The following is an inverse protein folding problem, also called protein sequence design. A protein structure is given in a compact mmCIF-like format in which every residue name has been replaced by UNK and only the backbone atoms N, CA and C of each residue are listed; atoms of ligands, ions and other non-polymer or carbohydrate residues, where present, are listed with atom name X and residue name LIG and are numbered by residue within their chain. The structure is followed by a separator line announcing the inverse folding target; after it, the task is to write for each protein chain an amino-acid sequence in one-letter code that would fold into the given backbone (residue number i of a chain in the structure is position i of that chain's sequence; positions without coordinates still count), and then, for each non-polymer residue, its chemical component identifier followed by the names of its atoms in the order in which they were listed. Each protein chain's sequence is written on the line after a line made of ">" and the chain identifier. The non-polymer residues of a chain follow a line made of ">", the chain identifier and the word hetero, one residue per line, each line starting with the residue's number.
data_IF_638117752117
#
_entry.id   IF_638117752117
#
_cell.length_a   1.000
_cell.length_b   1.000
_cell.length_c   1.000
_cell.angle_alpha   90.00
_cell.angle_beta   90.00
_cell.angle_gamma   90.00
#
_symmetry.space_group_name_H-M   'P 1'
#
loop_
_entity.id
_entity.type
_entity.pdbx_description
1 polymer ?
#
# COMPACT_ATOMS: atom_id res chain seq x y z
N UNK A 1 -19.88 -83.83 -20.24
CA UNK A 1 -18.30 -83.60 -19.52
C UNK A 1 -17.67 -82.63 -20.54
N UNK A 2 -17.67 -81.38 -20.46
CA UNK A 2 -16.30 -80.51 -19.72
C UNK A 2 -16.28 -79.39 -19.85
N UNK A 3 -15.93 -78.63 -18.71
CA UNK A 3 -16.35 -77.52 -17.98
C UNK A 3 -15.02 -76.25 -18.89
N UNK A 4 -15.30 -75.28 -19.31
CA UNK A 4 -14.49 -74.44 -19.57
C UNK A 4 -14.99 -72.59 -19.18
N UNK A 5 -14.14 -71.86 -18.49
CA UNK A 5 -13.67 -71.26 -17.40
C UNK A 5 -13.32 -69.94 -18.03
N UNK A 6 -13.71 -68.81 -17.89
CA UNK A 6 -12.99 -67.58 -17.94
C UNK A 6 -12.81 -66.85 -18.87
N UNK A 7 -13.41 -65.43 -18.86
CA UNK A 7 -12.96 -64.58 -18.92
C UNK A 7 -13.90 -63.10 -18.58
N UNK A 8 -13.85 -62.63 -17.66
CA UNK A 8 -14.21 -61.68 -17.25
C UNK A 8 -13.40 -60.80 -17.68
N UNK A 9 -13.20 -59.59 -18.83
CA UNK A 9 -12.79 -58.75 -19.33
C UNK A 9 -13.11 -57.34 -18.48
N UNK A 10 -12.77 -56.78 -17.42
CA UNK A 10 -13.12 -55.79 -16.75
C UNK A 10 -12.43 -54.42 -17.76
N UNK A 11 -12.92 -53.35 -18.61
CA UNK A 11 -12.97 -52.63 -19.14
C UNK A 11 -13.02 -51.13 -17.93
N UNK A 12 -11.62 -51.26 -17.18
CA UNK A 12 -11.11 -50.29 -16.38
C UNK A 12 -10.75 -48.90 -17.83
N UNK A 13 -11.80 -48.13 -18.05
CA UNK A 13 -11.54 -46.94 -18.14
C UNK A 13 -10.86 -45.93 -17.76
N UNK A 14 -9.83 -46.20 -17.30
CA UNK A 14 -8.80 -45.41 -16.68
C UNK A 14 -9.04 -43.64 -17.26
N UNK A 15 -10.05 -43.41 -16.98
CA UNK A 15 -10.35 -41.67 -17.13
C UNK A 15 -8.87 -41.02 -16.11
N UNK A 16 -7.78 -40.44 -17.59
CA UNK A 16 -6.88 -40.01 -17.30
C UNK A 16 -7.61 -38.29 -17.11
N UNK A 17 -7.60 -38.31 -15.76
CA UNK A 17 -7.26 -37.07 -14.90
C UNK A 17 -6.22 -36.11 -15.11
N UNK A 18 -6.36 -35.28 -15.93
CA UNK A 18 -5.22 -34.58 -15.93
C UNK A 18 -4.59 -34.11 -14.53
N UNK A 19 -3.89 -34.69 -14.23
CA UNK A 19 -2.92 -34.03 -12.70
C UNK A 19 -3.21 -32.83 -13.15
N UNK A 20 -4.00 -31.61 -12.54
CA UNK A 20 -3.56 -30.27 -12.58
C UNK A 20 -2.24 -30.31 -10.85
N UNK A 21 -1.47 -29.97 -12.10
CA UNK A 21 -0.12 -29.96 -11.13
C UNK A 21 -0.83 -28.65 -9.86
N UNK A 22 -0.73 -28.66 -8.64
CA UNK A 22 -1.13 -27.23 -7.77
C UNK A 22 -0.68 -26.40 -8.66
N UNK A 23 -1.19 -25.40 -9.07
CA UNK A 23 -0.88 -24.07 -9.94
C UNK A 23 -0.19 -23.65 -8.28
N UNK A 24 1.19 -23.19 -8.18
CA UNK A 24 2.03 -22.64 -7.22
C UNK A 24 1.10 -21.51 -7.37
N UNK A 25 0.30 -21.27 -6.65
CA UNK A 25 -0.27 -19.48 -6.06
C UNK A 25 0.50 -18.89 -5.81
N UNK A 26 1.27 -18.26 -6.60
CA UNK A 26 2.29 -17.43 -6.32
C UNK A 26 1.75 -16.23 -5.20
N UNK A 27 2.44 -15.95 -4.27
CA UNK A 27 1.82 -14.08 -3.18
C UNK A 27 1.45 -13.58 -3.97
N UNK A 28 0.68 -13.00 -4.35
CA UNK A 28 0.35 -11.87 -5.07
C UNK A 28 1.08 -10.40 -4.29
N UNK A 29 1.56 -10.73 -3.31
CA UNK A 29 2.79 -9.72 -2.91
C UNK A 29 3.86 -10.51 -3.39
N UNK A 30 4.43 -10.81 -3.05
CA UNK A 30 5.92 -11.44 -3.81
C UNK A 30 5.93 -10.90 -5.20
N UNK A 31 5.02 -11.55 -6.19
CA UNK A 31 4.87 -10.89 -7.29
C UNK A 31 4.87 -10.03 -7.88
N UNK A 32 4.19 -8.84 -7.02
CA UNK A 32 4.03 -7.28 -6.77
C UNK A 32 5.34 -6.83 -6.15
N UNK A 33 6.06 -7.20 -5.75
CA UNK A 33 7.42 -6.99 -4.78
C UNK A 33 8.60 -7.01 -5.56
N UNK A 34 8.50 -8.11 -6.63
CA UNK A 34 9.32 -7.43 -8.16
C UNK A 34 9.20 -6.67 -9.08
N UNK A 35 8.21 -5.89 -8.82
CA UNK A 35 8.34 -4.82 -10.34
C UNK A 35 9.11 -3.77 -9.32
N UNK A 36 8.90 -2.99 -10.48
CA UNK A 36 9.90 -1.97 -9.94
C UNK A 36 8.91 -0.58 -9.12
N UNK A 37 9.36 -0.49 -8.32
CA UNK A 37 8.15 -0.04 -7.12
C UNK A 37 9.00 1.28 -6.30
N UNK A 38 8.85 2.45 -6.26
CA UNK A 38 9.85 4.07 -4.74
C UNK A 38 9.91 3.00 -4.13
N UNK A 39 8.71 2.76 -3.16
CA UNK A 39 8.93 1.95 -1.67
C UNK A 39 7.91 1.06 -1.28
N UNK A 40 7.56 1.09 -0.53
CA UNK A 40 6.64 -0.58 0.68
C UNK A 40 7.09 0.28 2.19
N UNK A 41 5.49 0.15 2.23
CA UNK A 41 5.18 0.28 3.68
C UNK A 41 4.09 -0.43 3.85
N UNK A 42 4.75 -1.34 5.29
CA UNK A 42 3.80 -2.27 6.01
C UNK A 42 3.45 -1.32 7.61
N UNK A 43 2.08 -1.86 8.06
CA UNK A 43 1.26 -1.62 9.22
C UNK A 43 0.41 -2.43 9.34
N UNK A 44 0.50 -3.52 10.59
CA UNK A 44 -0.08 -4.37 11.06
C UNK A 44 0.07 -5.57 10.00
N UNK A 45 -1.35 -6.19 9.40
CA UNK A 45 -1.40 -7.25 8.18
C UNK A 45 -1.79 -6.22 6.94
N UNK A 46 -0.99 -5.17 6.51
CA UNK A 46 -1.21 -4.09 5.47
C UNK A 46 -0.18 -4.06 4.57
N UNK A 47 -0.17 -4.04 3.48
CA UNK A 47 1.40 -3.67 2.78
C UNK A 47 0.85 -2.73 1.51
N UNK A 48 1.45 -1.68 1.42
CA UNK A 48 1.46 -0.68 0.77
C UNK A 48 2.74 -0.73 -0.42
N UNK A 49 2.60 -1.03 -1.88
CA UNK A 49 3.92 -0.16 -2.65
C UNK A 49 3.40 0.76 -3.67
N UNK A 50 4.12 1.46 -3.65
CA UNK A 50 4.58 2.44 -4.05
C UNK A 50 4.49 2.59 -5.77
N UNK A 51 3.93 1.93 -6.53
CA UNK A 51 4.35 1.89 -7.69
C UNK A 51 5.05 2.84 -8.81
N UNK A 52 6.17 2.39 -9.77
CA UNK A 52 6.72 3.20 -10.54
C UNK A 52 5.71 2.95 -12.07
N UNK A 53 4.48 3.68 -12.00
CA UNK A 53 3.89 3.76 -13.17
C UNK A 53 3.36 5.10 -13.11
N UNK A 54 2.61 5.44 -14.26
CA UNK A 54 2.61 6.81 -15.07
C UNK A 54 1.07 7.21 -14.29
N UNK A 55 0.57 6.63 -13.55
CA UNK A 55 -0.64 6.80 -13.12
C UNK A 55 -0.10 7.32 -11.51
N UNK A 56 1.07 7.01 -11.09
CA UNK A 56 1.67 6.35 -9.18
C UNK A 56 0.83 6.37 -8.80
N UNK A 57 0.25 4.83 -9.08
CA UNK A 57 -0.66 4.23 -8.16
C UNK A 57 -0.26 3.96 -7.48
N UNK A 58 -0.93 3.67 -5.42
CA UNK A 58 -0.54 2.70 -4.54
C UNK A 58 -1.40 1.54 -4.45
N UNK A 59 -0.53 0.48 -4.60
CA UNK A 59 -1.06 -1.60 -4.28
C UNK A 59 -0.93 -1.86 -2.58
N UNK A 60 -2.63 -1.90 -2.94
CA UNK A 60 -2.58 -2.24 -1.16
C UNK A 60 -3.22 -3.79 -1.62
N UNK A 61 -2.41 -4.47 -0.49
CA UNK A 61 -2.54 -5.80 0.08
C UNK A 61 -3.06 -6.07 1.75
N UNK A 62 -3.45 -7.21 1.87
CA UNK A 62 -4.09 -7.45 2.99
C UNK A 62 -3.96 -9.02 2.91
N UNK A 63 -2.88 -9.38 4.68
CA UNK A 63 -2.69 -11.07 4.28
C UNK A 63 -2.01 -11.02 3.27
N UNK A 64 -0.70 -10.62 2.52
CA UNK A 64 -0.24 -11.17 0.82
C UNK A 64 -1.70 -10.71 -0.02
N UNK A 65 -2.75 -10.58 -0.14
CA UNK A 65 -3.55 -10.68 -0.95
C UNK A 65 -3.47 -9.36 -1.67
N UNK A 66 -3.65 -9.18 -2.47
CA UNK A 66 -4.06 -7.78 -3.40
C UNK A 66 -5.49 -7.35 -3.25
N UNK A 67 -5.41 -6.44 -2.25
CA UNK A 67 -6.53 -5.99 -2.04
C UNK A 67 -7.42 -4.79 -3.34
N UNK A 68 -6.69 -3.78 -3.84
CA UNK A 68 -7.06 -2.80 -4.88
C UNK A 68 -5.81 -2.27 -4.77
N UNK A 69 -5.56 -1.20 -5.73
CA UNK A 69 -4.88 0.24 -6.60
C UNK A 69 -5.66 1.00 -6.65
N UNK A 70 -5.05 2.41 -5.71
CA UNK A 70 -6.07 3.25 -5.75
C UNK A 70 -4.62 4.64 -5.80
N UNK A 71 -5.28 5.43 -5.88
CA UNK A 71 -4.86 7.29 -5.60
C UNK A 71 -5.78 8.21 -4.69
N UNK A 72 -5.92 8.75 -4.12
CA UNK A 72 -5.94 9.81 -3.61
C UNK A 72 -6.15 11.07 -4.46
N UNK A 73 -6.97 11.89 -4.71
CA UNK A 73 -6.97 13.34 -5.81
C UNK A 73 -5.81 14.13 -4.83
N UNK A 74 -5.08 14.74 -5.71
CA UNK A 74 -4.40 15.62 -5.10
C UNK A 74 -4.74 16.90 -4.43
N UNK A 75 -5.92 17.00 -4.94
CA UNK A 75 -6.75 18.70 -4.46
C UNK A 75 -7.16 17.96 -3.19
N UNK A 76 -7.46 16.80 -2.84
CA UNK A 76 -8.19 16.42 -1.28
C UNK A 76 -6.72 16.54 -0.67
N UNK A 77 -5.62 16.35 -0.75
CA UNK A 77 -4.23 16.41 -0.19
C UNK A 77 -3.23 17.69 -0.59
N UNK A 78 -4.04 19.46 -0.48
CA UNK A 78 -2.72 20.30 -0.81
C UNK A 78 -1.86 20.48 0.60
N UNK A 79 -0.95 19.88 -0.02
CA UNK A 79 0.35 19.80 1.11
C UNK A 79 1.45 21.11 0.38
N UNK A 80 2.08 21.37 1.26
CA UNK A 80 2.94 22.25 1.33
C UNK A 80 4.06 21.12 1.31
N UNK A 81 4.82 21.15 0.33
CA UNK A 81 5.67 20.08 -0.29
C UNK A 81 7.01 21.22 0.37
N UNK A 82 7.04 22.59 0.43
CA UNK A 82 8.23 23.56 0.66
C UNK A 82 7.99 23.87 2.26
N UNK A 83 6.68 23.81 2.92
CA UNK A 83 6.76 24.27 4.00
C UNK A 83 7.52 22.38 4.97
N UNK A 84 7.11 21.40 4.46
CA UNK A 84 7.98 20.54 4.89
C UNK A 84 9.17 20.32 5.61
N UNK A 85 9.80 21.23 4.60
CA UNK A 85 11.36 21.55 4.62
C UNK A 85 11.75 22.15 5.72
N UNK A 86 11.09 23.07 6.32
CA UNK A 86 11.26 24.33 7.80
C UNK A 86 11.26 23.27 8.54
N UNK A 87 10.58 22.52 8.72
CA UNK A 87 10.68 21.79 10.20
C UNK A 87 11.41 20.72 10.48
N UNK A 88 12.76 20.77 9.53
CA UNK A 88 13.68 19.86 9.91
C UNK A 88 14.88 20.52 10.51
N UNK A 89 14.20 20.77 12.17
CA UNK A 89 15.29 20.59 13.34
C UNK A 89 15.18 19.68 14.47
N UNK A 90 17.01 18.94 14.39
CA UNK A 90 17.17 17.88 14.86
C UNK A 90 17.11 18.23 16.91
N UNK A 91 15.74 18.41 16.97
CA UNK A 91 15.18 18.66 18.03
C UNK A 91 13.57 18.08 18.26
N UNK A 92 13.78 16.85 18.53
CA UNK A 92 12.28 15.95 19.01
C UNK A 92 11.97 14.76 17.62
N UNK A 93 13.09 14.58 16.72
CA UNK A 93 12.52 13.17 16.27
C UNK A 93 11.17 13.05 15.47
N UNK A 94 10.56 14.01 15.16
CA UNK A 94 9.37 14.19 14.44
C UNK A 94 8.83 14.28 12.83
N UNK A 95 8.33 14.37 12.21
CA UNK A 95 8.22 14.96 10.76
C UNK A 95 6.76 15.46 10.79
N UNK A 96 6.45 16.39 10.16
CA UNK A 96 5.14 17.02 9.90
C UNK A 96 4.47 17.58 8.72
N UNK A 97 3.61 16.45 8.16
CA UNK A 97 2.55 16.62 6.74
C UNK A 97 1.67 17.75 7.42
N UNK A 98 1.31 18.71 6.79
CA UNK A 98 0.32 19.70 7.19
C UNK A 98 -0.82 20.03 6.37
N UNK A 99 -2.00 20.69 6.67
CA UNK A 99 -2.83 21.26 5.72
C UNK A 99 -3.03 22.14 5.84
N UNK A 100 -2.42 23.56 5.03
CA UNK A 100 -2.31 24.52 5.50
C UNK A 100 -3.63 25.16 5.22
N UNK A 101 -4.74 24.74 4.67
CA UNK A 101 -5.92 25.74 4.37
C UNK A 101 -6.54 24.87 5.75
N UNK A 102 -6.62 23.93 6.29
CA UNK A 102 -7.83 22.98 7.14
C UNK A 102 -6.87 22.83 8.92
N UNK A 103 -5.38 22.98 8.55
CA UNK A 103 -4.51 22.64 10.07
C UNK A 103 -4.59 21.20 10.46
N UNK A 104 -5.36 20.21 9.34
CA UNK A 104 -4.97 18.93 10.12
C UNK A 104 -3.10 18.34 9.64
N UNK A 105 -3.04 17.36 10.14
CA UNK A 105 -1.55 17.05 10.02
C UNK A 105 -2.00 15.85 10.12
N UNK A 106 -0.61 15.04 10.27
CA UNK A 106 0.12 13.67 9.80
C UNK A 106 1.66 14.07 10.63
N UNK A 107 1.91 13.54 11.53
CA UNK A 107 3.40 13.67 12.80
C UNK A 107 3.73 11.92 12.21
N UNK A 108 4.58 11.72 12.18
CA UNK A 108 5.53 10.67 11.89
C UNK A 108 6.53 11.05 13.27
N UNK A 109 6.16 10.54 14.32
CA UNK A 109 7.29 10.07 15.45
C UNK A 109 7.98 8.70 15.90
N UNK A 110 8.99 8.74 16.84
CA UNK A 110 9.81 7.75 17.19
C UNK A 110 10.66 7.22 16.23
N UNK A 111 11.18 7.84 15.16
CA UNK A 111 11.63 7.68 14.11
C UNK A 111 13.21 7.14 14.30
N UNK A 112 13.02 5.60 13.65
CA UNK A 112 13.80 4.80 14.03
C UNK A 112 14.93 4.37 12.06
N UNK A 113 16.07 4.20 12.55
CA UNK A 113 16.31 3.74 11.29
C UNK A 113 16.90 2.45 11.42
N UNK A 114 16.07 1.24 10.83
CA UNK A 114 16.15 -0.54 11.20
C UNK A 114 17.58 -0.75 10.25
N UNK A 115 17.60 0.01 8.91
CA UNK A 115 18.32 -0.14 8.22
C UNK A 115 18.58 0.45 7.17
N UNK A 116 19.54 0.63 6.78
CA UNK A 116 20.19 1.55 5.15
C UNK A 116 19.17 2.22 4.55
N UNK A 117 17.97 1.73 4.07
CA UNK A 117 16.89 1.46 3.28
C UNK A 117 15.63 1.73 3.93
N UNK A 118 15.39 1.74 5.52
CA UNK A 118 14.65 0.84 6.10
C UNK A 118 13.91 1.48 7.24
N UNK A 119 13.00 2.16 7.71
CA UNK A 119 12.27 3.29 8.59
C UNK A 119 11.29 2.35 9.02
N UNK A 120 11.40 2.92 10.77
CA UNK A 120 10.23 2.63 11.91
C UNK A 120 9.82 3.68 12.29
N UNK A 121 8.49 3.98 12.84
CA UNK A 121 7.55 4.99 13.28
C UNK A 121 6.78 4.87 13.52
N UNK A 122 6.28 5.86 14.22
CA UNK A 122 5.11 5.90 14.42
C UNK A 122 4.14 7.57 13.77
N UNK A 123 2.75 7.07 13.85
CA UNK A 123 1.82 7.92 13.16
C UNK A 123 0.88 9.13 14.41
N UNK A 124 0.77 10.39 14.56
CA UNK A 124 0.19 11.28 15.53
C UNK A 124 -0.62 11.89 14.13
N UNK A 125 -2.08 11.94 14.32
CA UNK A 125 -3.22 12.58 13.47
C UNK A 125 -3.52 13.94 14.22
N UNK A 126 -4.07 14.81 13.64
CA UNK A 126 -4.97 15.74 14.35
C UNK A 126 -6.28 15.73 14.54
N UNK A 127 -6.52 13.99 13.95
CA UNK A 127 -8.09 14.05 14.70
C UNK A 127 -7.79 13.69 16.12
N UNK A 128 -6.80 13.13 16.49
CA UNK A 128 -6.49 12.74 17.56
C UNK A 128 -5.99 11.10 17.91
N UNK A 129 -6.16 10.87 16.47
CA UNK A 129 -5.90 8.45 15.93
C UNK A 129 -4.23 8.58 16.23
N UNK A 130 -3.87 7.80 16.60
CA UNK A 130 -2.41 7.78 17.10
C UNK A 130 -2.47 6.08 16.87
N UNK A 131 -1.00 5.46 15.96
CA UNK A 131 -1.06 4.17 15.11
C UNK A 131 0.30 4.03 15.11
N UNK A 132 0.85 3.28 16.10
CA UNK A 132 1.82 2.75 16.17
C UNK A 132 2.49 1.43 15.30
N UNK A 133 3.80 1.60 15.17
CA UNK A 133 4.59 0.78 14.08
C UNK A 133 4.45 0.14 12.87
N UNK A 134 4.52 1.40 12.02
CA UNK A 134 4.67 1.33 10.43
C UNK A 134 5.84 1.29 9.78
N UNK A 135 6.23 0.84 8.99
CA UNK A 135 7.95 0.57 8.39
C UNK A 135 7.32 0.96 7.04
N UNK A 136 8.78 1.58 6.28
CA UNK A 136 8.98 1.86 5.55
C UNK A 136 9.92 1.55 4.72
N UNK A 137 10.38 1.02 3.93
CA UNK A 137 11.35 0.03 3.00
C UNK A 137 11.90 1.18 1.62
N UNK A 138 12.81 1.49 1.33
CA UNK A 138 13.14 2.22 0.17
C UNK A 138 14.15 1.77 -1.08
N UNK A 139 13.32 1.24 -2.33
CA UNK A 139 14.30 0.64 -3.12
C UNK A 139 14.76 1.20 -4.10
N UNK A 140 15.33 2.78 -4.50
CA UNK A 140 16.26 3.48 -5.05
C UNK A 140 17.30 4.15 -4.43
N UNK A 141 17.58 4.27 -3.34
CA UNK A 141 18.50 5.01 -2.62
C UNK A 141 19.75 4.25 -2.90
N UNK A 142 20.75 5.21 -3.51
CA UNK A 142 22.21 5.08 -4.19
C UNK A 142 23.17 4.25 -3.11
N UNK A 143 23.44 3.33 -2.55
CA UNK A 143 24.53 2.97 -1.61
C UNK A 143 25.56 3.94 -1.35
N UNK A 144 25.96 4.79 -1.96
CA UNK A 144 27.25 5.84 -1.72
C UNK A 144 27.08 6.50 -1.01
N UNK A 145 27.93 5.74 0.16
CA UNK A 145 28.41 6.76 1.58
C UNK A 145 27.37 7.40 2.36
N UNK A 146 25.82 6.37 3.03
CA UNK A 146 25.15 7.12 3.79
C UNK A 146 24.57 5.90 4.95
N UNK A 147 24.78 6.39 5.88
CA UNK A 147 24.56 6.22 7.31
C UNK A 147 23.27 6.85 7.38
N UNK A 148 22.28 6.37 7.69
CA UNK A 148 20.74 7.44 7.35
C UNK A 148 20.96 8.78 8.87
N UNK A 149 21.68 7.89 9.77
CA UNK A 149 21.93 8.85 11.00
C UNK A 149 22.97 9.96 10.34
N UNK A 150 24.06 10.04 9.28
CA UNK A 150 25.43 11.51 9.35
C UNK A 150 24.94 11.73 8.18
N UNK A 151 24.37 11.20 6.99
CA UNK A 151 24.25 11.88 5.29
C UNK A 151 22.48 11.73 4.99
N UNK A 152 21.87 12.28 5.50
CA UNK A 152 20.91 11.61 5.52
C UNK A 152 20.12 12.45 3.91
N UNK A 153 20.07 11.76 3.07
CA UNK A 153 19.03 12.51 1.84
C UNK A 153 17.71 12.16 2.93
N UNK A 154 17.48 13.16 3.12
CA UNK A 154 15.94 13.25 4.25
C UNK A 154 14.78 13.12 2.99
N UNK A 155 15.03 13.77 1.83
CA UNK A 155 13.98 13.74 0.91
C UNK A 155 13.96 12.75 0.33
N UNK A 156 15.30 11.02 0.06
CA UNK A 156 14.72 10.03 0.24
C UNK A 156 13.91 9.38 0.75
N UNK A 157 13.79 10.01 2.17
CA UNK A 157 12.43 9.29 2.68
C UNK A 157 11.32 9.99 2.25
N UNK A 158 11.51 11.22 2.17
CA UNK A 158 10.35 12.18 1.31
C UNK A 158 9.94 11.90 0.35
N UNK A 159 10.15 10.34 -0.46
CA UNK A 159 10.05 10.30 -1.62
C UNK A 159 9.04 9.66 -2.74
N UNK A 160 7.82 10.00 -2.13
CA UNK A 160 6.69 11.08 -2.09
C UNK A 160 5.72 11.51 -0.49
N UNK A 161 6.15 12.30 -0.35
CA UNK A 161 5.46 12.79 0.93
C UNK A 161 3.90 12.39 0.73
N UNK A 162 3.31 13.39 -0.68
CA UNK A 162 1.59 12.48 -0.99
C UNK A 162 1.49 11.01 -1.01
N UNK A 163 2.04 9.97 -1.26
CA UNK A 163 2.06 8.77 -1.65
C UNK A 163 2.00 8.12 0.08
N UNK A 164 3.16 8.69 1.00
CA UNK A 164 2.99 8.24 2.15
C UNK A 164 1.89 8.63 2.88
N UNK A 165 1.53 9.99 2.83
CA UNK A 165 0.18 10.86 3.61
C UNK A 165 -1.39 9.81 2.75
N UNK A 166 -1.10 9.42 1.69
CA UNK A 166 -2.00 8.66 0.96
C UNK A 166 -2.14 7.32 1.75
N UNK A 167 -1.03 6.75 1.97
CA UNK A 167 -1.41 5.42 2.56
C UNK A 167 -1.62 5.47 4.22
N UNK A 168 -1.24 6.15 4.85
CA UNK A 168 -1.62 6.95 6.17
C UNK A 168 -2.85 6.64 6.52
N UNK A 169 -3.51 8.09 5.64
CA UNK A 169 -4.80 8.21 5.60
C UNK A 169 -5.77 6.81 5.63
N UNK A 170 -5.75 6.04 4.09
CA UNK A 170 -6.07 4.58 4.30
C UNK A 170 -5.55 3.84 5.27
N UNK A 171 -5.00 3.60 5.91
CA UNK A 171 -4.70 2.68 7.27
C UNK A 171 -5.60 3.89 8.44
N UNK A 172 -5.88 4.95 8.88
CA UNK A 172 -6.63 5.19 9.54
C UNK A 172 -7.80 5.58 9.34
N UNK A 173 -8.26 5.34 8.66
CA UNK A 173 -9.53 4.92 7.59
C UNK A 173 -10.35 3.65 8.01
N UNK A 174 -11.34 3.90 9.42
CA UNK A 174 -12.43 3.03 9.56
C UNK A 174 -13.28 4.33 9.27
N UNK A 175 -13.20 5.51 9.15
CA UNK A 175 -14.53 7.01 9.14
C UNK A 175 -14.38 7.31 7.58
N UNK A 176 -14.33 6.73 6.93
CA UNK A 176 -14.46 7.16 5.82
C UNK A 176 -15.62 6.31 5.41
N UNK A 177 -17.11 7.19 5.24
CA UNK A 177 -18.35 6.65 4.98
C UNK A 177 -18.19 4.90 4.43
N UNK A 178 -19.12 4.14 4.78
CA UNK A 178 -18.94 3.04 4.49
C UNK A 178 -19.55 2.88 2.62
N UNK A 179 -19.41 3.47 2.16
CA UNK A 179 -20.49 4.07 0.85
C UNK A 179 -18.82 3.74 -0.21
N UNK A 180 -18.02 4.54 0.44
CA UNK A 180 -16.80 4.75 0.23
C UNK A 180 -15.94 3.50 -0.16
N UNK A 181 -15.70 2.81 0.53
CA UNK A 181 -15.32 1.32 1.09
C UNK A 181 -15.36 0.48 0.01
N UNK A 182 -17.18 0.42 -0.09
CA UNK A 182 -18.13 -0.26 -1.45
C UNK A 182 -17.83 0.31 -2.98
N UNK A 183 -17.56 1.62 -2.70
CA UNK A 183 -17.42 2.43 -4.10
C UNK A 183 -15.90 1.75 -4.76
N UNK A 184 -14.65 2.41 -3.67
CA UNK A 184 -13.90 1.54 -3.83
C UNK A 184 -13.29 -0.05 -4.69
N UNK A 185 -13.97 -0.65 -3.82
CA UNK A 185 -14.15 -2.12 -3.91
C UNK A 185 -14.94 -2.36 -5.33
N UNK A 186 -16.25 -1.86 -5.00
CA UNK A 186 -16.80 -2.00 -6.57
C UNK A 186 -16.05 -1.34 -7.89
N UNK A 187 -15.15 -0.45 -7.78
CA UNK A 187 -14.33 0.07 -8.76
C UNK A 187 -13.01 -0.93 -9.49
N UNK A 188 -12.45 -1.44 -8.24
CA UNK A 188 -11.71 -2.52 -8.08
C UNK A 188 -11.73 -3.60 -8.70
N UNK A 189 -13.06 -4.35 -8.40
CA UNK A 189 -13.54 -5.69 -8.99
C UNK A 189 -13.66 -5.38 -9.96
N UNK A 190 -14.11 -4.26 -10.59
CA UNK A 190 -14.40 -3.91 -12.33
C UNK A 190 -13.22 -4.22 -13.00
N UNK A 191 -12.26 -4.54 -12.43
CA UNK A 191 -10.57 -3.91 -13.19
C UNK A 191 -10.21 -2.24 -13.00
N UNK A 192 -11.18 -1.48 -12.53
CA UNK A 192 -10.48 0.08 -12.60
C UNK A 192 -9.87 0.46 -10.98
N UNK A 193 -9.42 1.92 -11.51
CA UNK A 193 -8.19 2.29 -10.49
C UNK A 193 -9.46 3.15 -9.62
N UNK A 194 -9.80 2.72 -8.60
CA UNK A 194 -10.12 3.97 -7.48
C UNK A 194 -9.61 5.56 -7.30
N UNK A 195 -9.87 6.31 -7.78
CA UNK A 195 -9.13 8.01 -7.68
C UNK A 195 -10.24 8.31 -6.25
N UNK A 196 -9.66 8.01 -4.79
CA UNK A 196 -10.71 8.79 -3.90
C UNK A 196 -10.43 10.23 -3.86
N UNK A 197 -11.26 11.05 -3.46
CA UNK A 197 -11.75 12.47 -3.56
C UNK A 197 -12.09 12.21 -2.02
N UNK A 198 -11.64 13.17 -1.09
CA UNK A 198 -11.93 13.22 0.65
C UNK A 198 -12.29 14.22 0.79
N UNK A 199 -13.88 14.42 1.40
CA UNK A 199 -14.43 15.55 1.54
C UNK A 199 -14.56 15.97 3.19
N UNK A 200 -14.66 17.39 3.35
CA UNK A 200 -14.23 17.87 4.86
C UNK A 200 -13.20 17.76 5.25
N UNK A 201 -12.49 17.77 4.61
CA UNK A 201 -10.70 17.64 4.61
C UNK A 201 -10.03 16.20 4.79
N UNK A 202 -9.13 16.12 5.12
CA UNK A 202 -8.34 14.63 4.99
C UNK A 202 -9.41 13.46 6.08
N UNK A 203 -9.21 14.01 6.76
CA UNK A 203 -9.77 12.90 8.17
C UNK A 203 -11.84 12.48 7.87
N UNK A 204 -11.89 13.80 6.77
CA UNK A 204 -13.42 13.66 6.61
C UNK A 204 -14.14 12.37 6.48
N UNK A 205 -15.55 13.07 6.98
CA UNK A 205 -16.65 11.50 6.99
C UNK A 205 -17.29 11.17 5.80
N UNK A 206 -16.89 11.86 4.34
CA UNK A 206 -17.28 11.28 3.54
C UNK A 206 -16.22 11.75 2.11
N UNK A 207 -16.63 10.64 1.26
CA UNK A 207 -15.75 10.83 -0.03
C UNK A 207 -16.70 10.87 -1.55
N UNK A 208 -16.54 11.16 -2.79
CA UNK A 208 -16.12 10.59 -3.62
C UNK A 208 -14.95 9.81 -4.15
N UNK A 209 -15.57 9.01 -4.82
CA UNK A 209 -14.65 7.99 -5.54
C UNK A 209 -14.97 8.26 -7.25
N UNK A 210 -13.95 8.09 -8.06
CA UNK A 210 -13.70 8.25 -9.42
C UNK A 210 -13.47 7.03 -10.03
N UNK A 211 -14.28 6.37 -10.71
CA UNK A 211 -13.31 4.96 -11.53
C UNK A 211 -12.42 5.26 -12.63
N UNK A 212 -11.46 5.15 -12.79
CA UNK A 212 -10.79 5.46 -13.76
C UNK A 212 -10.13 3.88 -14.69
N UNK A 213 -10.95 3.61 -16.05
CA UNK A 213 -10.76 2.54 -16.52
C UNK A 213 -9.31 2.88 -16.87
N UNK A 214 -8.35 1.96 -17.04
CA UNK A 214 -6.91 1.85 -17.90
C UNK A 214 -7.30 1.60 -19.11
N UNK A 215 -6.91 2.40 -20.17
CA UNK A 215 -7.02 2.78 -21.54
C UNK A 215 -6.26 1.34 -22.21
#
# INVERSE_FOLDING_TARGET
>A
MKKAFLYFCGLLMLACVPENEPSVLEDALEEALKTPNNGVVTFGEKTYIFNQDSNQTISKFVKSSKAYDFTISPESMPIDVNSTLENYRTSGESFLIENEETGEFIRLVNIQEVSANEISFDVEASNGVNLEGFNLQLNNISSENSNLRTTTCWWCIALPVLKLAEAIIDSLGPNIDSNCELAITTCASTGGIPEVELTDDWFGKSCSVECKIPS
#
